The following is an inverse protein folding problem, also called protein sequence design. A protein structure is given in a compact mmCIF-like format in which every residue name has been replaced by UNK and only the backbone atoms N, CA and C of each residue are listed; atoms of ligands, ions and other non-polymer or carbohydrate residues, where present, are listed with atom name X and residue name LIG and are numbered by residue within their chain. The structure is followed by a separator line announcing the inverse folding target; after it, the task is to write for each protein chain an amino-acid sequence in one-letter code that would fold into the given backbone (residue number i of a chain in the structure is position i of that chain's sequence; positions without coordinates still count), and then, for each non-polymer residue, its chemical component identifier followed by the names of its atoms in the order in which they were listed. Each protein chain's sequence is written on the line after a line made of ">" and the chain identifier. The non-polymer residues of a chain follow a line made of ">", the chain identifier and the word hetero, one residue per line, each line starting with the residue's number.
data_IF_058670085153
#
_entry.id   IF_058670085153
#
_cell.length_a   1.000
_cell.length_b   1.000
_cell.length_c   1.000
_cell.angle_alpha   90.00
_cell.angle_beta   90.00
_cell.angle_gamma   90.00
#
_symmetry.space_group_name_H-M   'P 1'
#
loop_
_entity.id
_entity.type
_entity.pdbx_description
1 polymer ?
#
# COMPACT_ATOMS: atom_id res chain seq x y z
N UNK A 1 -75.36 29.72 -13.54
CA UNK A 1 -74.94 29.85 -12.26
C UNK A 1 -74.59 28.13 -12.66
N UNK A 2 -75.48 27.14 -12.68
CA UNK A 2 -74.72 25.95 -12.28
C UNK A 2 -74.28 25.08 -13.33
N UNK A 3 -74.13 25.56 -14.33
CA UNK A 3 -73.66 24.87 -15.51
C UNK A 3 -71.85 25.78 -15.33
N UNK A 4 -71.70 26.86 -14.65
CA UNK A 4 -70.66 27.89 -14.80
C UNK A 4 -69.58 26.84 -13.80
N UNK A 5 -70.63 26.35 -12.57
CA UNK A 5 -69.78 26.36 -11.21
C UNK A 5 -68.83 24.68 -11.43
N UNK A 6 -70.06 23.80 -12.61
CA UNK A 6 -69.38 22.59 -12.95
C UNK A 6 -68.58 22.57 -13.53
N UNK A 7 -68.29 23.79 -14.47
CA UNK A 7 -67.28 23.62 -15.22
C UNK A 7 -65.67 24.60 -14.68
N UNK A 8 -65.82 25.34 -14.17
CA UNK A 8 -65.16 25.49 -12.37
C UNK A 8 -64.54 24.47 -11.64
N UNK A 9 -65.76 23.57 -11.08
CA UNK A 9 -65.09 22.33 -10.43
C UNK A 9 -64.37 21.45 -11.67
N UNK A 10 -64.46 21.33 -12.49
CA UNK A 10 -63.85 20.28 -13.49
C UNK A 10 -62.41 20.67 -14.16
N UNK A 11 -62.09 22.05 -14.23
CA UNK A 11 -60.71 22.92 -14.63
C UNK A 11 -60.36 22.40 -13.30
N UNK A 12 -61.00 22.82 -11.69
CA UNK A 12 -59.84 22.60 -10.56
C UNK A 12 -59.46 21.55 -10.43
N UNK A 13 -60.37 20.14 -10.74
CA UNK A 13 -59.58 18.90 -10.41
C UNK A 13 -59.06 18.57 -11.83
N UNK A 14 -59.22 19.41 -13.17
CA UNK A 14 -57.39 18.95 -14.10
C UNK A 14 -56.35 19.62 -13.86
N UNK A 15 -56.64 20.81 -12.80
CA UNK A 15 -55.30 21.27 -11.92
C UNK A 15 -54.62 20.17 -11.20
N UNK A 16 -55.52 19.74 -10.64
CA UNK A 16 -55.06 18.86 -9.47
C UNK A 16 -54.44 17.68 -9.87
N UNK A 17 -54.62 17.19 -11.45
CA UNK A 17 -54.00 15.72 -12.29
C UNK A 17 -53.06 16.02 -12.85
N UNK A 18 -51.90 17.09 -12.94
CA UNK A 18 -50.78 18.08 -13.03
C UNK A 18 -49.65 17.62 -11.47
N UNK A 19 -49.99 16.85 -10.54
CA UNK A 19 -48.89 16.59 -9.64
C UNK A 19 -47.82 15.86 -10.44
N UNK A 20 -46.44 17.27 -10.60
CA UNK A 20 -45.55 17.41 -10.69
C UNK A 20 -45.21 15.91 -9.78
N UNK A 21 -45.44 14.26 -10.05
CA UNK A 21 -44.41 13.22 -9.57
C UNK A 21 -43.02 13.47 -9.75
N UNK A 22 -42.44 14.72 -8.66
CA UNK A 22 -41.20 14.70 -8.18
C UNK A 22 -40.35 13.55 -8.57
N UNK A 23 -40.27 12.90 -9.82
CA UNK A 23 -39.32 11.93 -9.72
C UNK A 23 -37.81 11.66 -9.47
N UNK A 24 -37.64 11.42 -8.52
CA UNK A 24 -36.19 11.48 -7.36
C UNK A 24 -35.39 10.58 -8.22
N UNK A 25 -34.10 10.57 -8.99
CA UNK A 25 -33.37 9.36 -9.33
C UNK A 25 -32.31 9.54 -7.99
N UNK A 26 -32.47 8.69 -7.34
CA UNK A 26 -31.43 8.15 -6.45
C UNK A 26 -30.17 7.67 -7.31
N UNK A 27 -28.91 8.38 -7.37
CA UNK A 27 -28.14 7.54 -7.57
C UNK A 27 -27.07 7.46 -6.31
N UNK A 28 -26.75 5.61 -5.61
CA UNK A 28 -25.94 5.68 -5.22
C UNK A 28 -24.30 4.70 -5.54
N UNK A 29 -23.42 4.71 -5.17
CA UNK A 29 -22.29 3.60 -5.00
C UNK A 29 -21.75 3.13 -3.79
N UNK A 30 -21.27 2.02 -3.83
CA UNK A 30 -20.41 1.61 -2.62
C UNK A 30 -18.83 1.81 -3.15
N UNK A 31 -18.32 2.72 -2.49
CA UNK A 31 -16.84 2.40 -2.89
C UNK A 31 -15.71 1.40 -1.51
N UNK A 32 -15.83 0.32 -2.57
CA UNK A 32 -14.66 -0.78 -1.49
C UNK A 32 -13.47 0.26 -0.86
N UNK A 33 -12.86 -0.40 0.08
CA UNK A 33 -11.61 0.02 0.68
C UNK A 33 -10.72 -0.92 0.23
N UNK A 34 -9.93 0.13 -0.48
CA UNK A 34 -8.63 -0.75 -1.28
C UNK A 34 -7.16 -0.70 -0.37
N UNK A 35 -6.41 -1.73 -0.70
CA UNK A 35 -4.99 -1.69 0.52
C UNK A 35 -4.02 -2.62 -0.23
N UNK A 36 -3.34 -2.48 -0.53
CA UNK A 36 -2.28 -3.22 -0.98
C UNK A 36 -0.90 -3.08 -0.93
N UNK A 37 0.31 -3.87 -0.69
CA UNK A 37 1.16 -3.70 -0.74
C UNK A 37 2.04 -4.62 -1.58
N UNK A 38 3.11 -3.45 -2.28
CA UNK A 38 4.19 -4.26 -3.50
C UNK A 38 5.89 -3.66 -2.97
N UNK A 39 6.52 -4.76 -3.70
CA UNK A 39 7.76 -4.28 -3.14
C UNK A 39 8.12 -4.12 -5.13
N UNK A 40 9.14 -3.40 -5.36
CA UNK A 40 9.65 -3.09 -6.64
C UNK A 40 10.94 -2.89 -6.52
N UNK A 41 11.66 -3.01 -7.84
CA UNK A 41 13.19 -2.41 -7.89
C UNK A 41 13.29 -1.57 -8.63
N UNK A 42 14.03 -0.03 -8.79
CA UNK A 42 14.79 0.68 -9.26
C UNK A 42 13.45 1.66 -9.81
N UNK A 43 12.47 1.51 -9.40
CA UNK A 43 11.60 2.36 -9.81
C UNK A 43 9.49 2.33 -8.64
N UNK A 44 9.45 3.32 -8.89
CA UNK A 44 7.88 3.61 -8.09
C UNK A 44 7.01 2.94 -9.24
N UNK A 45 6.04 1.91 -8.43
CA UNK A 45 5.14 1.40 -9.42
C UNK A 45 3.86 2.29 -9.85
N UNK A 46 3.93 2.55 -10.66
CA UNK A 46 2.37 3.19 -10.63
C UNK A 46 1.66 2.50 -11.61
N UNK A 47 0.25 3.57 -11.19
CA UNK A 47 -1.20 3.05 -10.66
C UNK A 47 -1.28 2.27 -11.82
N UNK A 48 -1.30 2.57 -12.80
CA UNK A 48 -1.83 1.68 -14.03
C UNK A 48 -1.02 0.45 -14.37
N UNK A 49 0.50 0.11 -13.70
CA UNK A 49 1.00 -0.98 -14.24
C UNK A 49 0.96 -1.88 -12.42
N UNK A 50 0.36 -1.35 -11.50
CA UNK A 50 0.13 -1.84 -10.34
C UNK A 50 -0.24 -3.52 -10.33
N UNK A 51 -1.39 -4.20 -10.87
CA UNK A 51 -1.33 -5.35 -11.45
C UNK A 51 -0.21 -6.54 -11.47
N UNK A 52 0.52 -5.94 -12.59
CA UNK A 52 1.49 -6.25 -13.38
C UNK A 52 3.41 -6.38 -13.24
N UNK A 53 3.21 -5.21 -11.88
CA UNK A 53 4.54 -5.29 -11.45
C UNK A 53 4.72 -5.12 -9.49
N UNK A 54 5.80 -5.38 -9.59
CA UNK A 54 6.44 -6.09 -8.32
C UNK A 54 7.28 -7.07 -8.21
N UNK A 55 7.92 -7.24 -7.08
CA UNK A 55 9.13 -7.85 -7.30
C UNK A 55 8.98 -9.33 -6.06
N UNK A 56 9.35 -10.54 -6.09
CA UNK A 56 9.19 -11.60 -4.91
C UNK A 56 10.10 -12.28 -4.44
N UNK A 57 10.92 -11.91 -5.60
CA UNK A 57 12.63 -12.19 -5.19
C UNK A 57 13.62 -11.42 -5.56
N UNK A 58 14.38 -10.88 -4.51
CA UNK A 58 15.55 -10.35 -5.04
C UNK A 58 16.87 -11.66 -5.42
N UNK A 59 16.82 -12.23 -6.79
CA UNK A 59 18.04 -13.24 -7.09
C UNK A 59 19.25 -12.42 -7.81
N UNK A 60 19.45 -11.49 -7.27
CA UNK A 60 21.23 -10.67 -7.63
C UNK A 60 21.60 -11.59 -6.50
N UNK A 61 23.14 -12.53 -7.38
CA UNK A 61 23.95 -12.62 -5.98
C UNK A 61 24.63 -11.28 -5.11
N UNK A 62 23.73 -11.84 -4.30
CA UNK A 62 24.82 -10.56 -3.42
C UNK A 62 25.66 -10.77 -3.06
N UNK A 63 26.47 -9.21 -3.64
CA UNK A 63 27.76 -9.00 -2.82
C UNK A 63 27.49 -8.60 -1.87
N UNK A 64 29.16 -8.33 -1.62
CA UNK A 64 29.19 -7.08 0.01
C UNK A 64 28.66 -5.85 -0.84
N UNK A 65 27.92 -5.36 -1.43
CA UNK A 65 27.23 -4.24 -1.92
C UNK A 65 26.02 -3.99 -1.87
N UNK A 66 25.42 -3.12 -1.40
CA UNK A 66 24.04 -2.80 -0.82
C UNK A 66 23.22 -3.18 -2.05
N UNK A 67 21.89 -3.64 -1.62
CA UNK A 67 20.86 -3.58 -2.63
C UNK A 67 20.53 -2.21 -2.70
N UNK A 68 20.40 -1.21 -3.72
CA UNK A 68 19.79 0.31 -3.73
C UNK A 68 18.61 -0.17 -4.29
N UNK A 69 17.94 1.23 -4.42
CA UNK A 69 16.57 1.38 -5.51
C UNK A 69 15.49 0.43 -5.20
N UNK A 70 15.50 -0.14 -4.23
CA UNK A 70 14.47 -0.97 -3.68
C UNK A 70 12.80 0.38 -3.24
N UNK A 71 11.60 -0.22 -3.31
CA UNK A 71 11.08 0.28 -2.93
C UNK A 71 9.95 -0.32 -2.38
N UNK A 72 9.10 0.18 -1.23
CA UNK A 72 7.98 0.15 -0.80
C UNK A 72 6.82 0.47 -1.22
N UNK A 73 5.37 -0.09 -2.02
CA UNK A 73 4.50 1.20 -2.54
C UNK A 73 3.06 0.32 -2.03
N UNK A 74 2.40 1.62 -1.67
CA UNK A 74 1.22 0.93 -0.73
C UNK A 74 0.52 2.02 -1.43
N UNK A 75 -0.35 0.78 -2.24
CA UNK A 75 -1.87 1.58 -2.53
C UNK A 75 -2.99 1.35 -1.98
N UNK A 76 -3.75 2.17 -1.60
CA UNK A 76 -4.95 2.86 -0.89
C UNK A 76 -5.80 3.88 -1.10
N UNK A 77 -7.20 3.66 -1.05
CA UNK A 77 -7.90 5.10 -1.10
C UNK A 77 -8.76 5.40 0.42
N UNK A 78 -7.97 4.71 1.61
CA UNK A 78 -8.21 4.80 3.09
C UNK A 78 -7.34 6.42 3.53
N UNK A 79 -7.91 6.89 4.25
CA UNK A 79 -7.80 8.00 5.08
C UNK A 79 -6.89 7.75 6.38
N UNK A 80 -6.63 6.39 7.11
CA UNK A 80 -6.10 6.36 7.98
C UNK A 80 -4.67 6.25 7.95
N UNK A 81 -3.64 6.54 8.76
CA UNK A 81 -2.22 6.12 8.85
C UNK A 81 -2.01 4.61 8.45
N UNK A 82 -1.08 4.26 8.27
CA UNK A 82 -0.17 3.20 7.47
C UNK A 82 0.98 3.26 7.90
N UNK A 83 1.39 1.77 9.03
CA UNK A 83 2.86 1.63 9.00
C UNK A 83 3.28 -0.01 8.66
N UNK A 84 4.66 0.53 7.70
CA UNK A 84 4.93 -0.88 7.16
C UNK A 84 5.89 -1.74 8.25
N UNK A 85 6.01 -3.06 8.91
CA UNK A 85 6.47 -3.35 9.56
C UNK A 85 7.02 -4.22 8.70
N UNK A 86 8.34 -4.54 9.13
CA UNK A 86 9.22 -5.96 8.63
C UNK A 86 9.62 -7.35 9.62
N UNK A 87 9.85 -8.27 9.02
CA UNK A 87 9.96 -9.34 9.90
C UNK A 87 11.54 -9.76 8.77
N UNK A 88 12.57 -9.58 9.38
CA UNK A 88 14.45 -9.46 8.90
C UNK A 88 14.93 -10.52 9.61
N UNK A 89 14.64 -11.77 9.28
CA UNK A 89 15.52 -12.76 9.49
C UNK A 89 17.10 -13.20 8.80
N UNK A 90 18.25 -13.37 9.58
CA UNK A 90 19.36 -13.35 9.22
C UNK A 90 19.28 -14.37 7.70
N UNK A 91 20.61 -14.40 7.39
CA UNK A 91 20.57 -14.96 5.60
C UNK A 91 20.90 -16.46 6.46
N UNK A 92 20.64 -17.55 5.80
CA UNK A 92 21.22 -18.54 6.65
C UNK A 92 21.10 -19.68 5.54
N UNK A 93 21.73 -20.52 5.58
CA UNK A 93 21.94 -21.80 4.43
C UNK A 93 21.64 -22.95 5.34
N UNK A 94 21.21 -24.17 4.37
CA UNK A 94 21.15 -24.98 4.60
C UNK A 94 22.29 -25.94 5.33
N UNK A 95 22.24 -26.75 6.62
CA UNK A 95 23.23 -27.51 7.22
C UNK A 95 24.44 -26.44 7.59
N UNK A 96 24.38 -25.43 7.18
CA UNK A 96 25.30 -24.57 7.82
C UNK A 96 25.07 -23.63 8.88
N UNK A 97 25.47 -23.70 10.07
CA UNK A 97 25.41 -23.20 11.42
C UNK A 97 25.84 -21.79 11.40
N UNK A 98 26.30 -20.91 10.39
CA UNK A 98 26.79 -19.79 9.86
C UNK A 98 25.89 -18.90 9.20
N UNK A 99 25.19 -17.42 9.80
CA UNK A 99 24.77 -16.70 9.68
C UNK A 99 25.27 -15.42 8.94
N UNK A 100 24.55 -14.97 8.10
CA UNK A 100 25.33 -13.34 7.33
C UNK A 100 24.11 -12.70 7.98
N UNK A 101 24.13 -11.37 8.90
CA UNK A 101 23.72 -10.17 9.04
C UNK A 101 23.46 -9.25 8.07
N UNK A 102 22.36 -8.72 7.98
CA UNK A 102 22.16 -7.14 7.23
C UNK A 102 20.94 -6.35 8.42
N UNK A 103 21.21 -5.59 7.03
CA UNK A 103 20.70 -4.01 7.70
C UNK A 103 19.46 -3.81 6.42
N UNK A 104 18.43 -3.02 7.05
CA UNK A 104 17.38 -2.51 6.38
C UNK A 104 17.23 -1.45 6.40
N UNK A 105 17.29 -0.16 5.42
CA UNK A 105 17.33 1.33 6.18
C UNK A 105 16.24 1.55 5.13
N UNK A 106 15.14 2.77 5.63
CA UNK A 106 14.51 3.54 4.66
C UNK A 106 14.77 5.16 4.01
N UNK A 107 15.04 5.41 3.02
CA UNK A 107 15.74 5.94 2.36
C UNK A 107 14.94 7.10 2.30
N UNK A 108 14.21 7.31 1.05
CA UNK A 108 13.63 8.99 0.64
C UNK A 108 12.65 7.99 0.49
N UNK A 109 11.37 9.25 0.34
CA UNK A 109 9.76 8.50 -0.05
C UNK A 109 8.39 9.82 0.78
N UNK A 110 7.74 8.92 0.73
CA UNK A 110 6.28 9.35 0.55
C UNK A 110 6.52 8.64 2.35
N UNK A 111 6.05 9.48 3.52
CA UNK A 111 5.79 8.99 4.93
C UNK A 111 6.82 9.66 5.50
N UNK A 112 6.98 8.76 6.72
CA UNK A 112 8.30 9.15 7.51
C UNK A 112 9.01 7.57 7.85
N UNK A 113 10.51 8.13 7.36
CA UNK A 113 11.49 6.63 7.90
C UNK A 113 11.72 6.12 8.94
N UNK A 114 11.42 4.77 9.09
CA UNK A 114 11.65 4.38 10.67
C UNK A 114 13.38 3.80 10.83
N UNK A 115 13.70 3.66 11.73
CA UNK A 115 14.98 3.33 12.20
C UNK A 115 15.99 2.21 11.72
N UNK A 116 17.38 2.50 11.05
CA UNK A 116 17.93 1.14 10.43
C UNK A 116 17.38 -0.21 11.57
N UNK A 117 17.18 -1.24 10.28
CA UNK A 117 16.65 -2.38 11.00
C UNK A 117 17.16 -3.59 11.25
N UNK A 118 17.91 -3.90 12.04
CA UNK A 118 19.02 -5.09 12.06
C UNK A 118 18.45 -6.70 11.76
N UNK A 119 18.78 -7.35 10.87
CA UNK A 119 18.37 -9.08 10.74
C UNK A 119 18.43 -9.25 11.69
N UNK A 120 17.65 -10.62 12.02
CA UNK A 120 17.10 -11.05 13.34
C UNK A 120 15.95 -11.07 14.03
N UNK A 121 15.69 -9.62 13.60
CA UNK A 121 14.31 -9.05 14.34
C UNK A 121 13.20 -9.17 13.87
N UNK A 122 11.89 -9.20 14.09
CA UNK A 122 10.36 -9.39 14.05
C UNK A 122 9.35 -7.92 14.24
N UNK A 123 8.66 -7.56 13.17
CA UNK A 123 7.86 -6.14 13.67
C UNK A 123 8.47 -5.06 14.01
N UNK A 124 9.39 -4.75 13.03
CA UNK A 124 10.15 -3.48 13.11
C UNK A 124 9.25 -2.83 11.92
N UNK A 125 9.20 -1.14 12.65
CA UNK A 125 8.45 -0.37 11.70
C UNK A 125 9.56 0.26 10.67
N UNK A 126 9.35 -0.02 8.82
CA UNK A 126 10.17 0.69 8.13
C UNK A 126 9.94 1.66 7.83
N UNK A 127 8.23 2.34 7.68
CA UNK A 127 8.12 3.27 7.03
C UNK A 127 6.51 4.16 7.58
N UNK A 128 5.83 4.61 8.08
CA UNK A 128 4.76 5.20 8.38
C UNK A 128 4.48 6.53 7.40
N UNK A 129 3.39 5.66 6.56
CA UNK A 129 2.75 6.75 5.75
C UNK A 129 1.75 7.71 6.52
N UNK A 130 1.55 9.05 6.88
CA UNK A 130 0.61 9.57 7.63
C UNK A 130 -1.17 9.47 6.85
N UNK A 131 -2.04 9.58 7.78
CA UNK A 131 -3.43 9.17 6.97
C UNK A 131 -4.33 10.58 6.21
N UNK A 132 -3.39 11.63 6.37
CA UNK A 132 -4.71 12.43 6.10
C UNK A 132 -4.29 12.97 4.72
N UNK A 133 -3.31 11.97 3.47
CA UNK A 133 -3.12 12.40 1.92
C UNK A 133 -3.99 12.26 0.74
N UNK A 134 -4.44 13.71 0.80
CA UNK A 134 -5.60 13.59 -0.34
C UNK A 134 -6.90 12.83 -0.40
N UNK A 135 -7.51 12.45 -1.38
CA UNK A 135 -8.97 11.90 -1.76
C UNK A 135 -8.12 10.75 -2.40
N UNK A 136 -9.39 9.45 -2.80
CA UNK A 136 -9.39 9.02 -3.93
C UNK A 136 -8.51 8.11 -3.59
N UNK A 137 -8.19 7.06 -5.07
CA UNK A 137 -7.01 6.56 -4.69
C UNK A 137 -5.61 6.25 -4.80
N UNK A 138 -4.70 6.28 -4.16
CA UNK A 138 -3.53 6.24 -4.69
C UNK A 138 -2.06 5.41 -4.19
N UNK A 139 -0.78 5.75 -5.14
CA UNK A 139 -0.01 4.91 -4.50
C UNK A 139 0.93 6.03 -3.80
N UNK A 140 1.55 5.64 -2.52
CA UNK A 140 2.56 5.93 -1.42
C UNK A 140 3.49 5.25 -1.98
N UNK A 141 4.98 5.83 -1.69
CA UNK A 141 6.38 4.84 -2.26
C UNK A 141 7.10 5.05 -1.59
N UNK A 142 8.43 4.45 -0.35
CA UNK A 142 9.32 5.24 0.01
C UNK A 142 10.48 4.05 -0.39
N UNK A 143 11.63 4.66 -0.33
CA UNK A 143 12.64 3.95 -0.84
C UNK A 143 13.25 3.24 0.29
N UNK A 144 14.15 2.04 0.46
CA UNK A 144 14.81 1.09 1.36
C UNK A 144 16.39 0.78 0.51
N UNK A 145 17.00 0.22 1.10
CA UNK A 145 18.42 -0.32 0.73
C UNK A 145 18.31 -1.52 2.17
N UNK A 146 18.99 -2.79 1.47
CA UNK A 146 19.58 -3.90 2.23
C UNK A 146 21.20 -3.72 2.26
N UNK A 147 21.74 -3.72 2.86
CA UNK A 147 23.54 -3.67 3.40
C UNK A 147 23.65 -4.66 4.04
N UNK A 148 24.39 -5.62 3.56
CA UNK A 148 25.24 -6.57 4.04
C UNK A 148 26.62 -6.59 4.66
N UNK A 149 26.31 -7.27 5.57
CA UNK A 149 27.69 -7.29 6.94
C UNK A 149 28.91 -7.83 5.94
N UNK A 150 29.80 -6.77 5.12
CA UNK A 150 30.68 -7.73 4.45
C UNK A 150 31.68 -8.42 5.04
N UNK A 151 31.82 -7.75 6.90
CA UNK A 151 33.10 -8.94 7.50
C UNK A 151 32.18 -10.26 7.34
N UNK A 152 31.15 -10.19 8.14
CA UNK A 152 30.63 -11.78 8.24
C UNK A 152 30.28 -12.30 6.72
N UNK A 153 30.21 -11.15 5.31
CA UNK A 153 30.05 -12.31 4.00
C UNK A 153 31.46 -12.77 3.77
N UNK A 154 32.82 -11.76 3.89
CA UNK A 154 33.86 -12.79 3.89
C UNK A 154 34.57 -13.60 4.52
N UNK A 155 34.17 -13.86 5.64
CA UNK A 155 33.97 -15.29 6.41
C UNK A 155 33.16 -16.28 6.58
N UNK A 156 32.34 -16.23 5.40
CA UNK A 156 31.27 -16.99 5.54
C UNK A 156 31.75 -18.28 4.67
N UNK A 157 31.37 -19.78 4.96
CA UNK A 157 31.58 -20.43 3.93
C UNK A 157 30.85 -20.75 3.12
N UNK A 158 31.65 -21.19 1.94
CA UNK A 158 30.42 -21.61 0.67
C UNK A 158 29.44 -22.08 0.94
N UNK A 159 28.34 -21.32 0.15
CA UNK A 159 26.82 -21.80 0.25
C UNK A 159 25.82 -20.76 -0.47
N UNK A 160 25.16 -21.12 -0.67
CA UNK A 160 23.98 -20.56 -1.23
C UNK A 160 23.06 -20.01 0.37
N UNK A 161 23.00 -18.74 1.10
CA UNK A 161 22.54 -18.09 1.97
C UNK A 161 21.02 -17.65 1.54
N UNK A 162 20.12 -17.81 2.35
CA UNK A 162 18.63 -17.08 1.74
C UNK A 162 18.04 -16.87 3.07
N UNK A 163 17.33 -15.45 3.15
CA UNK A 163 15.98 -15.03 3.83
C UNK A 163 14.81 -14.46 3.35
N UNK A 164 13.90 -14.65 3.57
CA UNK A 164 12.51 -14.40 3.34
C UNK A 164 12.07 -13.17 4.19
N UNK A 165 12.19 -11.79 3.80
CA UNK A 165 11.85 -10.63 4.18
C UNK A 165 9.92 -10.56 4.28
N UNK A 166 9.52 -10.26 5.20
CA UNK A 166 7.78 -10.42 5.38
C UNK A 166 7.72 -8.64 5.68
N UNK A 167 6.69 -8.20 4.90
CA UNK A 167 6.36 -6.76 4.88
C UNK A 167 4.88 -6.77 5.12
N UNK A 168 4.56 -6.41 6.52
CA UNK A 168 2.79 -6.51 7.11
C UNK A 168 2.37 -4.81 6.71
N UNK A 169 1.42 -4.57 6.82
CA UNK A 169 0.59 -3.68 6.98
C UNK A 169 -0.32 -3.71 8.10
N UNK A 170 0.58 -2.62 9.04
CA UNK A 170 -0.12 -1.69 10.02
C UNK A 170 -1.01 -0.86 10.07
N UNK A 171 -2.27 -1.25 10.34
CA UNK A 171 -3.30 0.39 10.01
C UNK A 171 -3.30 0.98 11.44
N UNK A 172 -3.35 2.70 11.42
CA UNK A 172 -3.29 3.29 12.63
C UNK A 172 -5.14 3.86 12.94
N UNK A 173 -4.81 3.42 14.02
CA UNK A 173 -6.37 4.36 14.56
C UNK A 173 -6.75 5.66 14.40
#
# INVERSE_FOLDING_TARGET
>A
MKKLITMILMLLVAFSLFAVNDTQLQISTVITPVTGLKISQGEVIPSASWESSGITELSSALTSVAVTDLFVNLRTNKKTSFTINIDAPHLASDGITYTIPYTVAATEGDGTAGSTINSGTVDQALVTFAGDVGTGLRILSHGFTIDIDDDSYNNAVEGTYTATIVFDIVVGS
#
